data_IF_814622313501
#
_entry.id   IF_814622313501
#
_cell.length_a   1.000
_cell.length_b   1.000
_cell.length_c   1.000
_cell.angle_alpha   90.00
_cell.angle_beta   90.00
_cell.angle_gamma   90.00
#
_symmetry.space_group_name_H-M   'P 1'
#
loop_
_entity.id
_entity.type
_entity.pdbx_description
1 polymer ?
#
# COMPACT_ATOMS: atom_id res chain seq x y z
N UNK A 1 9.28 -16.28 -13.88
CA UNK A 1 8.05 -16.30 -12.71
C UNK A 1 7.26 -17.15 -12.12
N UNK A 2 7.13 -17.79 -11.14
CA UNK A 2 6.92 -19.39 -10.73
C UNK A 2 5.35 -18.67 -9.84
N UNK A 3 4.52 -19.30 -9.26
CA UNK A 3 3.18 -18.88 -8.88
C UNK A 3 3.58 -19.46 -7.83
N UNK A 4 3.42 -18.73 -6.51
CA UNK A 4 3.73 -19.11 -5.07
C UNK A 4 2.36 -19.20 -3.91
N UNK A 5 1.32 -18.53 -4.71
CA UNK A 5 0.41 -18.76 -3.62
C UNK A 5 -0.78 -18.32 -4.65
N UNK A 6 -2.42 -18.35 -4.18
CA UNK A 6 -3.52 -17.83 -4.71
C UNK A 6 -4.51 -17.16 -3.78
N UNK A 7 -4.37 -16.11 -3.77
CA UNK A 7 -5.12 -15.02 -2.23
C UNK A 7 -6.69 -14.90 -2.68
N UNK A 8 -7.22 -14.67 -1.66
CA UNK A 8 -8.79 -14.79 -1.67
C UNK A 8 -9.15 -13.27 -2.28
N UNK A 9 -10.32 -13.57 -2.72
CA UNK A 9 -10.86 -11.88 -3.35
C UNK A 9 -10.88 -10.79 -2.36
N UNK A 10 -11.29 -11.31 -1.20
CA UNK A 10 -10.68 -10.14 0.21
C UNK A 10 -9.53 -9.82 -0.03
N UNK A 11 -8.68 -10.22 0.33
CA UNK A 11 -6.96 -10.33 0.59
C UNK A 11 -6.80 -8.79 -0.73
N UNK A 12 -7.15 -9.49 -2.07
CA UNK A 12 -6.78 -8.53 -2.99
C UNK A 12 -8.03 -7.37 -3.28
N UNK A 13 -9.25 -6.88 -2.45
CA UNK A 13 -9.61 -5.88 -2.09
C UNK A 13 -9.09 -5.01 -1.38
N UNK A 14 -8.43 -5.68 0.24
CA UNK A 14 -8.06 -5.09 0.98
C UNK A 14 -6.74 -4.22 0.41
N UNK A 15 -6.02 -4.87 -0.06
CA UNK A 15 -4.54 -4.09 -0.74
C UNK A 15 -4.84 -3.08 -1.61
N UNK A 16 -6.20 -3.57 -2.71
CA UNK A 16 -6.15 -2.58 -3.81
C UNK A 16 -6.49 -1.06 -3.16
N UNK A 17 -6.87 -1.02 -2.15
CA UNK A 17 -8.05 -0.07 -1.40
C UNK A 17 -6.83 0.70 -0.40
N UNK A 18 -5.89 0.06 -0.05
CA UNK A 18 -4.62 0.44 0.44
C UNK A 18 -4.05 1.17 -0.38
N UNK A 19 -3.22 0.82 -1.86
CA UNK A 19 -2.69 1.12 -2.76
C UNK A 19 -3.46 2.41 -3.55
N UNK A 20 -4.39 2.01 -3.59
CA UNK A 20 -5.28 3.27 -3.96
C UNK A 20 -5.40 4.98 -2.96
N UNK A 21 -5.47 4.35 -1.60
CA UNK A 21 -5.40 5.45 -1.28
C UNK A 21 -4.00 5.92 -1.14
N UNK A 22 -2.63 5.11 -0.94
CA UNK A 22 -1.64 5.67 -1.38
C UNK A 22 -0.95 6.55 -2.96
N UNK A 23 -1.89 6.07 -3.51
CA UNK A 23 -1.62 6.98 -4.92
C UNK A 23 -2.20 8.02 -5.03
N UNK A 24 -3.37 8.29 -4.55
CA UNK A 24 -4.43 9.08 -3.82
C UNK A 24 -3.79 10.29 -3.25
N UNK A 25 -2.86 10.01 -2.21
CA UNK A 25 -2.04 10.67 -0.90
C UNK A 25 -0.88 11.30 -1.47
N UNK A 26 -0.03 10.33 -2.50
CA UNK A 26 1.22 11.17 -3.52
C UNK A 26 0.54 11.88 -4.40
N UNK A 27 -0.35 11.87 -4.97
CA UNK A 27 -0.75 12.81 -5.81
C UNK A 27 -1.11 14.20 -4.96
N UNK A 28 -1.65 14.51 -3.73
CA UNK A 28 -1.64 15.33 -2.77
C UNK A 28 -0.59 15.89 -2.46
N UNK A 29 0.28 15.15 -1.57
CA UNK A 29 2.26 15.41 -1.65
C UNK A 29 2.74 16.27 -3.00
N UNK A 30 2.27 15.73 -4.03
CA UNK A 30 3.01 16.63 -5.39
C UNK A 30 1.87 17.84 -5.58
N UNK A 31 0.92 18.06 -4.91
CA UNK A 31 -0.17 19.41 -5.09
C UNK A 31 0.42 20.44 -3.99
N UNK A 32 0.84 19.70 -2.60
CA UNK A 32 0.99 20.59 -1.27
C UNK A 32 2.29 21.81 -2.24
N UNK A 33 3.08 21.64 -2.61
CA UNK A 33 3.99 22.87 -3.67
C UNK A 33 3.38 24.02 -4.15
N UNK A 34 1.84 23.74 -5.04
CA UNK A 34 1.22 24.83 -5.48
C UNK A 34 -0.12 25.16 -4.81
N UNK A 35 -0.46 25.15 -3.14
CA UNK A 35 -1.40 25.75 -3.03
C UNK A 35 -1.35 26.96 -2.34
N UNK A 36 -2.73 27.62 -2.35
CA UNK A 36 -2.90 29.06 -1.89
C UNK A 36 -3.43 29.01 -0.73
N UNK A 37 -3.69 27.67 -0.03
CA UNK A 37 -3.48 27.99 1.79
C UNK A 37 -2.41 28.76 2.72
N UNK A 38 -2.60 29.41 3.62
CA UNK A 38 -2.09 30.36 4.16
C UNK A 38 -1.21 28.95 4.92
N UNK A 39 0.01 30.15 5.78
CA UNK A 39 1.33 28.70 6.34
C UNK A 39 0.72 28.20 7.55
N UNK A 40 -0.39 28.16 8.27
CA UNK A 40 -0.75 27.66 9.47
C UNK A 40 -1.86 26.50 8.57
N UNK A 41 -2.67 26.66 7.53
CA UNK A 41 -3.52 25.69 7.18
C UNK A 41 -2.57 24.67 6.01
N UNK A 42 -1.39 24.95 6.04
CA UNK A 42 -0.51 24.06 5.05
C UNK A 42 0.20 23.40 5.98
N UNK A 43 0.60 24.10 7.24
CA UNK A 43 1.24 23.26 7.82
C UNK A 43 0.40 21.88 8.97
N UNK A 44 -0.94 22.41 8.72
CA UNK A 44 -1.82 21.23 9.37
C UNK A 44 -2.39 19.87 8.30
N UNK A 45 -2.27 20.57 7.15
CA UNK A 45 -2.47 19.45 5.89
C UNK A 45 -1.35 18.87 5.83
N UNK A 46 -0.20 19.14 5.89
CA UNK A 46 1.24 18.31 5.98
C UNK A 46 1.44 17.27 6.86
N UNK A 47 1.01 17.72 8.41
CA UNK A 47 0.93 16.64 9.55
C UNK A 47 -0.35 16.03 9.06
N UNK A 48 -1.68 15.98 8.82
CA UNK A 48 -2.34 15.04 8.33
C UNK A 48 -2.20 13.96 7.20
N UNK A 49 -1.53 14.66 6.15
CA UNK A 49 -1.05 13.78 5.28
C UNK A 49 0.17 12.83 5.60
N UNK A 50 1.06 13.22 6.44
CA UNK A 50 2.37 12.92 6.81
C UNK A 50 1.55 11.50 7.88
N UNK A 51 0.79 12.13 8.62
CA UNK A 51 0.32 10.66 9.32
C UNK A 51 -0.34 9.72 8.82
N UNK A 52 -1.24 10.31 7.45
CA UNK A 52 -2.43 8.67 7.06
C UNK A 52 -1.00 8.26 6.09
N UNK A 53 -0.23 9.01 5.91
CA UNK A 53 1.22 8.12 4.74
C UNK A 53 1.75 7.09 5.67
N UNK A 54 1.77 7.04 7.09
CA UNK A 54 2.49 6.61 8.02
C UNK A 54 1.41 4.84 8.20
N UNK A 55 0.52 5.66 8.64
CA UNK A 55 -0.62 4.55 8.69
C UNK A 55 -1.37 3.83 7.33
N UNK A 56 -0.80 4.15 6.00
CA UNK A 56 -0.99 3.17 4.94
C UNK A 56 -0.28 2.48 4.38
N UNK A 57 1.15 3.10 4.98
CA UNK A 57 2.35 2.08 4.91
C UNK A 57 2.28 0.88 5.89
N UNK A 58 2.01 1.25 7.05
CA UNK A 58 2.33 0.30 8.04
C UNK A 58 0.78 -0.69 7.69
N UNK A 59 -0.05 -0.53 7.21
CA UNK A 59 -1.67 -1.47 6.55
C UNK A 59 -0.64 -2.50 5.72
N UNK A 60 -0.04 -1.60 4.81
CA UNK A 60 0.01 -2.43 3.61
C UNK A 60 1.43 -3.32 4.25
N UNK A 61 2.09 -3.31 4.96
CA UNK A 61 3.27 -4.21 6.00
C UNK A 61 2.53 -5.19 6.34
N UNK A 62 1.38 -5.20 7.44
CA UNK A 62 0.73 -5.72 8.25
C UNK A 62 0.14 -6.50 7.47
N UNK A 63 -0.71 -6.44 6.14
CA UNK A 63 -1.54 -6.67 4.60
C UNK A 63 -0.12 -8.16 4.41
N UNK A 64 0.84 -7.93 3.71
CA UNK A 64 1.76 -8.95 3.24
C UNK A 64 2.85 -9.50 4.39
N UNK A 65 2.49 -9.37 5.90
CA UNK A 65 3.14 -10.27 6.94
C UNK A 65 1.77 -10.75 7.14
N UNK A 66 0.39 -10.70 6.95
CA UNK A 66 -0.62 -11.68 7.07
C UNK A 66 -0.61 -12.73 6.02
N UNK A 67 -0.27 -12.30 4.56
CA UNK A 67 -0.18 -13.31 3.47
C UNK A 67 0.35 -14.19 3.43
N UNK A 68 1.96 -13.48 4.09
CA UNK A 68 2.95 -14.38 4.07
C UNK A 68 2.87 -15.38 4.98
N UNK A 69 2.29 -15.54 6.21
CA UNK A 69 1.86 -16.79 7.39
C UNK A 69 0.88 -17.15 6.90
N UNK A 70 -0.23 -16.66 6.42
CA UNK A 70 -1.23 -17.66 5.77
C UNK A 70 -0.95 -18.55 5.06
N UNK A 71 -0.82 -18.17 3.64
CA UNK A 71 0.33 -18.83 2.81
C UNK A 71 1.62 -19.41 2.80
N UNK A 72 2.64 -19.49 3.76
CA UNK A 72 3.37 -19.97 4.04
C UNK A 72 4.14 -19.34 3.51
N UNK A 73 4.41 -18.30 2.64
CA UNK A 73 5.27 -17.48 1.75
C UNK A 73 6.43 -16.96 2.88
N UNK A 74 8.11 -16.79 2.27
CA UNK A 74 8.95 -16.49 3.07
C UNK A 74 8.61 -14.53 3.11
N UNK A 75 8.50 -14.21 4.70
CA UNK A 75 8.13 -12.48 4.74
C UNK A 75 9.49 -11.91 4.84
N UNK A 76 10.83 -12.43 4.37
CA UNK A 76 11.76 -12.06 4.53
C UNK A 76 12.44 -11.29 3.10
N UNK A 77 11.72 -12.11 1.98
CA UNK A 77 11.78 -11.99 0.33
C UNK A 77 10.42 -11.15 0.03
N UNK A 78 9.33 -10.41 0.53
CA UNK A 78 8.48 -9.97 0.01
C UNK A 78 8.74 -9.09 -1.26
N UNK A 79 9.64 -8.36 -1.15
CA UNK A 79 10.31 -7.47 -2.57
C UNK A 79 10.74 -8.73 -3.89
N UNK A 80 10.09 -10.17 -3.73
CA UNK A 80 10.64 -11.05 -4.94
C UNK A 80 9.18 -11.31 -4.96
N UNK A 81 8.02 -10.86 -4.10
CA UNK A 81 6.75 -11.14 -4.71
C UNK A 81 5.96 -10.27 -5.53
N UNK A 82 5.13 -10.82 -6.37
CA UNK A 82 4.78 -9.47 -7.28
C UNK A 82 3.04 -10.25 -6.94
N UNK A 83 1.96 -9.88 -6.43
CA UNK A 83 0.50 -9.96 -6.92
C UNK A 83 0.23 -9.58 -8.11
N UNK A 84 -0.35 -10.45 -8.65
CA UNK A 84 -1.30 -10.27 -10.01
C UNK A 84 -3.08 -10.11 -9.88
N UNK A 85 -2.93 -8.47 -9.97
CA UNK A 85 -4.48 -8.06 -9.38
C UNK A 85 -5.80 -9.02 -10.57
N UNK A 86 -5.65 -9.19 -11.66
CA UNK A 86 -6.00 -10.15 -12.66
C UNK A 86 -6.27 -11.03 -12.15
N UNK A 87 -5.47 -12.01 -11.70
CA UNK A 87 -5.71 -13.66 -11.84
C UNK A 87 -5.69 -13.96 -10.02
N UNK A 88 -5.64 -12.95 -8.99
CA UNK A 88 -5.29 -12.91 -7.62
C UNK A 88 -3.93 -13.73 -6.82
N UNK A 89 -3.25 -14.35 -7.98
CA UNK A 89 -2.02 -14.95 -7.51
C UNK A 89 -0.63 -13.74 -7.03
N UNK A 90 -0.07 -14.67 -6.41
CA UNK A 90 1.30 -14.01 -5.89
C UNK A 90 2.00 -14.93 -7.13
N UNK A 91 2.99 -14.38 -7.61
CA UNK A 91 4.17 -14.88 -8.25
C UNK A 91 5.58 -14.75 -7.82
N UNK A 92 6.74 -15.05 -8.15
CA UNK A 92 7.70 -15.01 -7.25
C UNK A 92 8.47 -14.43 -8.87
N UNK A 93 9.24 -13.17 -8.66
CA UNK A 93 10.41 -12.53 -10.03
C UNK A 93 10.85 -13.34 -10.35
#
# INVERSE_FOLDING_TARGET
MEKAAMVSEYEKRCVFNIEKRLDSLELVKGSLNHTDLNPGELMELKEMVDKEDVELKLQQENWWNNVCEKYKLNINDIENYILCFDTNEIYIK
#
